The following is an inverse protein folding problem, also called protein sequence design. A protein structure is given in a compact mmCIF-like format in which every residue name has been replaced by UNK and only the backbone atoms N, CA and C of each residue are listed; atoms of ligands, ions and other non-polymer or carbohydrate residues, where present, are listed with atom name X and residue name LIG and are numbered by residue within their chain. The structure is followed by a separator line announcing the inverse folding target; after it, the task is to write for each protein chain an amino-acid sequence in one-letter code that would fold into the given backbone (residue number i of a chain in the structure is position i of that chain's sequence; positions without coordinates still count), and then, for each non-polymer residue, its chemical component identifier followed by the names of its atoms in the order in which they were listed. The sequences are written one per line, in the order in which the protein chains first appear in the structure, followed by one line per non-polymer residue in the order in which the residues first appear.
data_IF_254287577451
#
_entry.id   IF_254287577451
#
_cell.length_a   1.000
_cell.length_b   1.000
_cell.length_c   1.000
_cell.angle_alpha   90.00
_cell.angle_beta   90.00
_cell.angle_gamma   90.00
#
_symmetry.space_group_name_H-M   'P 1'
#
loop_
_entity.id
_entity.type
_entity.pdbx_description
1 polymer ?
#
# COMPACT_ATOMS: atom_id res chain seq x y z
N UNK A 1 16.75 3.05 -1.59
CA UNK A 1 15.51 2.63 -1.10
C UNK A 1 14.69 3.81 0.27
N UNK A 2 14.74 5.06 -0.17
CA UNK A 2 14.72 6.30 0.84
C UNK A 2 13.06 6.78 0.79
N UNK A 3 12.44 6.18 -0.13
CA UNK A 3 10.65 6.57 -0.32
C UNK A 3 9.60 6.17 0.06
N UNK A 4 10.11 4.70 0.95
CA UNK A 4 9.26 3.88 1.29
C UNK A 4 9.28 3.31 3.00
N UNK A 5 8.88 4.57 3.59
CA UNK A 5 9.17 4.51 5.17
C UNK A 5 7.74 5.36 5.69
N UNK A 6 6.78 4.63 6.53
CA UNK A 6 5.57 5.64 7.32
C UNK A 6 6.06 6.67 8.00
N UNK A 7 5.48 7.91 7.93
CA UNK A 7 6.27 8.82 9.08
C UNK A 7 6.34 8.12 9.96
N UNK A 8 7.53 8.53 11.21
CA UNK A 8 7.58 8.05 12.62
C UNK A 8 6.38 8.37 13.70
N UNK A 9 6.34 9.77 13.51
CA UNK A 9 5.79 10.60 14.25
C UNK A 9 4.14 10.69 14.10
N UNK A 10 3.95 9.76 13.23
CA UNK A 10 2.55 9.32 13.23
C UNK A 10 1.88 8.20 13.78
N UNK A 11 0.79 8.41 14.48
CA UNK A 11 0.26 7.21 14.98
C UNK A 11 -0.73 6.58 13.95
N UNK A 12 -0.33 5.20 13.80
CA UNK A 12 -1.00 4.31 12.92
C UNK A 12 -1.49 3.04 13.64
N UNK A 13 -3.04 2.98 13.98
CA UNK A 13 -3.56 1.63 14.79
C UNK A 13 -3.72 0.80 13.60
N UNK A 14 -3.78 -0.23 14.66
CA UNK A 14 -4.48 -1.49 13.95
C UNK A 14 -5.79 -1.45 13.25
N UNK A 15 -5.68 -2.06 11.66
CA UNK A 15 -7.06 -1.94 11.04
C UNK A 15 -8.22 -3.08 11.47
N UNK A 16 -9.54 -2.73 11.76
CA UNK A 16 -10.33 -3.11 12.57
C UNK A 16 -10.62 -4.98 11.50
N UNK A 17 -10.99 -5.85 12.09
CA UNK A 17 -11.23 -7.41 10.94
C UNK A 17 -12.21 -6.72 10.08
N UNK A 18 -13.52 -6.42 10.39
CA UNK A 18 -14.72 -5.87 9.39
C UNK A 18 -14.10 -4.90 8.15
N UNK A 19 -12.84 -4.00 8.79
CA UNK A 19 -12.42 -3.28 7.63
C UNK A 19 -11.63 -4.10 7.01
N UNK A 20 -10.60 -4.79 7.56
CA UNK A 20 -9.71 -5.27 6.78
C UNK A 20 -10.18 -6.22 5.46
N UNK A 21 -11.36 -7.05 6.07
CA UNK A 21 -12.49 -7.97 5.10
C UNK A 21 -12.71 -7.34 4.21
N UNK A 22 -13.29 -5.95 3.98
CA UNK A 22 -13.68 -5.26 3.29
C UNK A 22 -12.64 -4.54 2.12
N UNK A 23 -11.64 -4.18 2.88
CA UNK A 23 -10.52 -4.14 1.84
C UNK A 23 -9.98 -5.45 1.21
N UNK A 24 -9.98 -6.49 1.62
CA UNK A 24 -9.53 -7.36 1.13
C UNK A 24 -10.41 -7.92 0.10
N UNK A 25 -11.76 -7.86 -0.17
CA UNK A 25 -12.83 -8.16 -1.12
C UNK A 25 -12.51 -7.62 -2.17
N UNK A 26 -12.44 -5.98 -2.00
CA UNK A 26 -12.11 -4.78 -2.67
C UNK A 26 -10.85 -5.11 -3.58
N UNK A 27 -9.86 -5.24 -3.01
CA UNK A 27 -8.72 -5.87 -3.88
C UNK A 27 -8.98 -7.08 -4.65
N UNK A 28 -9.57 -7.97 -4.08
CA UNK A 28 -9.46 -8.85 -4.88
C UNK A 28 -10.60 -8.98 -6.20
N UNK A 29 -11.47 -8.04 -5.91
CA UNK A 29 -12.50 -7.76 -7.57
C UNK A 29 -11.91 -6.79 -8.19
N UNK A 30 -10.52 -5.98 -8.11
CA UNK A 30 -9.63 -5.21 -8.29
C UNK A 30 -8.73 -6.36 -9.48
N UNK A 31 -8.49 -7.23 -8.58
CA UNK A 31 -7.32 -8.09 -9.40
C UNK A 31 -8.09 -8.91 -10.60
N UNK A 32 -9.62 -9.01 -9.91
CA UNK A 32 -10.51 -10.08 -10.94
C UNK A 32 -10.69 -8.85 -12.63
N UNK A 33 -10.41 -8.01 -12.22
CA UNK A 33 -11.04 -6.54 -13.23
C UNK A 33 -9.41 -6.73 -14.17
N UNK A 34 -8.88 -6.67 -13.47
CA UNK A 34 -7.52 -6.44 -13.95
C UNK A 34 -6.48 -7.45 -14.14
N UNK A 35 -7.40 -8.58 -14.86
CA UNK A 35 -7.40 -9.96 -14.71
C UNK A 35 -6.56 -9.75 -16.60
N UNK A 36 -5.84 -10.38 -16.72
CA UNK A 36 -5.44 -10.43 -18.82
C UNK A 36 -4.41 -8.96 -19.10
N UNK A 37 -4.28 -7.87 -18.13
CA UNK A 37 -3.53 -6.46 -18.30
C UNK A 37 -2.40 -7.01 -17.78
N UNK A 38 -1.42 -6.75 -18.59
CA UNK A 38 0.27 -6.50 -17.89
C UNK A 38 0.29 -5.82 -16.82
N UNK A 39 0.79 -6.23 -15.53
CA UNK A 39 1.10 -5.97 -14.70
C UNK A 39 2.32 -4.91 -14.50
N UNK A 40 1.76 -3.58 -14.36
CA UNK A 40 2.99 -2.58 -14.28
C UNK A 40 3.83 -2.59 -13.23
N UNK A 41 4.75 -1.45 -13.31
CA UNK A 41 5.28 -1.12 -12.19
C UNK A 41 4.41 -0.86 -10.50
N UNK A 42 4.17 -1.44 -9.52
CA UNK A 42 3.13 -1.12 -8.70
C UNK A 42 3.49 0.71 -8.03
N UNK A 43 2.79 1.16 -7.94
CA UNK A 43 2.54 2.11 -7.48
C UNK A 43 2.90 2.97 -5.79
N UNK A 44 3.98 3.44 -5.31
CA UNK A 44 3.53 3.61 -3.89
C UNK A 44 2.86 4.75 -3.62
N UNK A 45 1.82 4.66 -2.44
CA UNK A 45 1.08 5.26 -2.23
C UNK A 45 1.63 6.38 -0.93
N UNK A 46 2.08 7.51 -1.37
CA UNK A 46 2.36 8.25 -0.67
C UNK A 46 1.12 9.74 -0.44
N UNK A 47 1.30 10.08 1.20
CA UNK A 47 0.20 11.03 1.24
C UNK A 47 1.09 11.81 1.90
N UNK A 48 1.27 13.14 2.17
CA UNK A 48 2.32 14.00 3.61
C UNK A 48 1.94 13.88 4.96
N UNK A 49 2.84 13.59 5.85
CA UNK A 49 3.12 13.37 7.17
C UNK A 49 1.39 14.21 7.61
N UNK A 50 1.25 15.53 6.87
CA UNK A 50 0.31 16.54 7.60
C UNK A 50 -0.83 16.21 7.54
N UNK A 51 -1.28 15.26 6.08
CA UNK A 51 -2.62 14.80 5.81
C UNK A 51 -2.48 13.87 6.50
N UNK A 52 -1.93 12.86 6.66
CA UNK A 52 -1.96 11.78 7.59
C UNK A 52 -2.68 12.03 8.96
N UNK A 53 -1.32 12.93 9.56
CA UNK A 53 -1.86 13.69 11.03
C UNK A 53 -3.77 14.09 11.01
N UNK A 54 -4.29 14.68 10.25
CA UNK A 54 -5.46 15.22 10.27
C UNK A 54 -6.63 14.20 9.91
N UNK A 55 -6.03 13.01 9.21
CA UNK A 55 -6.45 12.17 8.72
C UNK A 55 -7.12 11.38 10.24
N UNK A 56 -9.03 10.46 10.31
CA UNK A 56 -9.30 9.86 11.42
C UNK A 56 -8.41 8.48 11.48
N UNK A 57 -8.49 8.15 13.30
CA UNK A 57 -7.74 7.17 13.38
C UNK A 57 -8.22 5.35 12.39
N UNK A 58 -9.56 5.36 11.75
CA UNK A 58 -9.69 4.22 11.46
C UNK A 58 -9.13 4.82 9.42
N UNK A 59 -9.07 5.91 9.57
CA UNK A 59 -8.67 6.38 7.76
C UNK A 59 -7.13 5.60 7.83
N UNK A 60 -6.28 6.46 8.77
CA UNK A 60 -4.98 6.35 8.99
C UNK A 60 -5.04 4.59 9.05
N UNK A 61 -5.42 3.56 9.63
CA UNK A 61 -5.76 2.28 9.92
C UNK A 61 -5.56 1.63 8.26
N UNK A 62 -7.50 1.87 7.61
CA UNK A 62 -7.21 1.68 6.35
C UNK A 62 -5.45 1.77 5.70
N UNK A 63 -5.49 3.07 5.87
CA UNK A 63 -4.09 3.61 4.98
C UNK A 63 -2.74 2.77 5.04
N UNK A 64 -2.45 2.29 6.37
CA UNK A 64 -1.19 1.66 6.67
C UNK A 64 -1.59 -0.08 5.75
N UNK A 65 -2.83 -0.60 6.15
CA UNK A 65 -2.94 -1.86 5.56
C UNK A 65 -2.85 -1.99 4.43
N UNK A 66 -3.50 -0.94 3.29
CA UNK A 66 -2.89 -0.71 1.91
C UNK A 66 -1.62 -0.34 1.68
N UNK A 67 -0.67 0.67 2.24
CA UNK A 67 0.84 0.85 2.26
C UNK A 67 1.65 -0.57 2.47
N UNK A 68 1.27 -0.96 3.24
CA UNK A 68 2.08 -1.92 3.63
C UNK A 68 1.92 -3.43 2.46
N UNK A 69 0.41 -3.37 1.83
CA UNK A 69 0.52 -4.73 1.04
C UNK A 69 1.27 -4.12 -0.52
N UNK A 70 0.90 -2.69 -0.84
CA UNK A 70 1.73 -1.94 -1.94
C UNK A 70 3.01 -2.15 -1.39
N UNK A 71 3.82 -2.14 -0.18
CA UNK A 71 4.88 -2.06 -0.71
C UNK A 71 5.80 -3.83 -0.69
N UNK A 72 5.31 -4.64 0.00
CA UNK A 72 4.95 -6.17 -0.37
C UNK A 72 4.84 -6.26 -2.21
N UNK A 73 4.01 -6.02 -2.58
CA UNK A 73 3.39 -5.71 -4.64
C UNK A 73 5.05 -5.40 -4.56
N UNK A 74 5.14 -4.00 -4.44
CA UNK A 74 6.36 -3.66 -5.47
C UNK A 74 7.91 -3.98 -5.21
N UNK A 75 8.36 -4.84 -3.61
CA UNK A 75 9.39 -5.58 -3.27
C UNK A 75 9.25 -7.00 -4.30
N UNK A 76 8.02 -7.75 -4.25
CA UNK A 76 7.92 -8.58 -5.21
C UNK A 76 7.99 -8.64 -6.50
N UNK A 77 7.72 -7.51 -7.11
CA UNK A 77 8.12 -6.98 -8.27
C UNK A 77 9.49 -5.97 -9.03
N UNK A 78 10.21 -5.68 -7.92
CA UNK A 78 11.65 -5.44 -7.98
C UNK A 78 12.29 -6.96 -8.03
N UNK A 79 12.18 -7.82 -6.95
CA UNK A 79 12.68 -8.94 -7.20
C UNK A 79 12.42 -9.91 -8.28
N UNK A 80 11.60 -9.58 -9.24
CA UNK A 80 11.26 -10.53 -10.52
C UNK A 80 11.99 -9.77 -11.67
N UNK A 81 12.41 -8.11 -11.51
CA UNK A 81 12.88 -6.89 -12.46
C UNK A 81 14.11 -6.75 -11.62
N UNK A 82 15.27 -7.56 -11.55
CA UNK A 82 16.49 -7.04 -10.34
C UNK A 82 17.07 -6.03 -11.55
N UNK A 83 17.19 -6.28 -13.04
CA UNK A 83 17.75 -4.91 -13.49
C UNK A 83 16.97 -3.42 -13.68
N UNK A 84 15.98 -3.40 -13.02
CA UNK A 84 15.66 -2.33 -12.64
C UNK A 84 16.27 -1.42 -11.19
N UNK A 85 17.15 -2.01 -10.26
CA UNK A 85 17.45 -1.96 -9.25
C UNK A 85 19.07 -1.44 -9.48
N UNK A 86 19.20 -0.78 -10.59
CA UNK A 86 20.92 -0.55 -10.88
C UNK A 86 20.99 1.01 -10.99
N UNK A 87 20.26 1.64 -11.03
CA UNK A 87 20.27 3.18 -11.07
C UNK A 87 20.12 3.60 -9.58
#
# INVERSE_FOLDING_TARGET
MKHYKLPKDVDFPDIEPVDKAAMDAAHEELERINAGKPKGTPKVICFTPELLRMMPAKNRAMYKYVWLRHVQEYEEYMRQHPELDRD
#
